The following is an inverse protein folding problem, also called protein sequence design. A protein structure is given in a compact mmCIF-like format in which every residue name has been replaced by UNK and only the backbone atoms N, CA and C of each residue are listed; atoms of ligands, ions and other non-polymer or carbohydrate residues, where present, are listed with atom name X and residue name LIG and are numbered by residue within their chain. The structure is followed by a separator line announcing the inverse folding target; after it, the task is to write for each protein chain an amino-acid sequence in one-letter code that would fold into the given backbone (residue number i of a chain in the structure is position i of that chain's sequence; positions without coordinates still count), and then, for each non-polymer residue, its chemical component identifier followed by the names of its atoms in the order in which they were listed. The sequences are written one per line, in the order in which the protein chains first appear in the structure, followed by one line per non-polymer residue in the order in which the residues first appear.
data_IF_626355779251
#
_entry.id   IF_626355779251
#
_cell.length_a   1.000
_cell.length_b   1.000
_cell.length_c   1.000
_cell.angle_alpha   90.00
_cell.angle_beta   90.00
_cell.angle_gamma   90.00
#
_symmetry.space_group_name_H-M   'P 1'
#
loop_
_entity.id
_entity.type
_entity.pdbx_description
1 polymer ?
#
# COMPACT_ATOMS: atom_id res chain seq x y z
N UNK A 1 10.17 17.79 9.45
CA UNK A 1 9.67 16.75 10.31
C UNK A 1 8.14 16.95 10.58
N UNK A 2 7.15 16.38 9.43
CA UNK A 2 5.67 16.76 9.14
C UNK A 2 5.36 15.31 10.33
N UNK A 3 4.21 15.68 10.88
CA UNK A 3 4.10 14.86 11.81
C UNK A 3 2.93 13.62 10.69
N UNK A 4 3.42 12.47 11.24
CA UNK A 4 3.18 10.85 11.14
C UNK A 4 1.49 11.35 11.62
N UNK A 5 0.45 11.18 10.28
CA UNK A 5 -1.01 11.38 10.76
C UNK A 5 -1.19 9.90 11.14
N UNK A 6 -1.81 9.64 12.41
CA UNK A 6 -1.88 8.45 13.12
C UNK A 6 -3.10 7.77 12.17
N UNK A 7 -4.29 9.11 11.61
CA UNK A 7 -4.87 8.17 10.79
C UNK A 7 -4.38 7.49 9.55
N UNK A 8 -3.60 7.81 9.07
CA UNK A 8 -2.56 6.72 8.12
C UNK A 8 -2.58 5.32 8.21
N UNK A 9 -1.70 5.51 9.61
CA UNK A 9 -1.23 4.45 10.27
C UNK A 9 -2.67 3.58 11.13
N UNK A 10 -3.78 4.14 11.21
CA UNK A 10 -4.85 3.60 11.61
C UNK A 10 -5.52 2.59 10.60
N UNK A 11 -6.06 3.62 9.34
CA UNK A 11 -6.03 3.15 8.04
C UNK A 11 -5.55 1.67 7.64
N UNK A 12 -3.78 2.12 7.55
CA UNK A 12 -3.31 0.78 6.77
C UNK A 12 -3.38 -0.56 8.00
N UNK A 13 -3.57 -0.55 9.59
CA UNK A 13 -4.14 -1.20 10.14
C UNK A 13 -5.23 -1.68 10.32
N UNK A 14 -6.24 -0.72 9.92
CA UNK A 14 -7.63 -1.07 9.70
C UNK A 14 -8.22 -2.07 8.36
N UNK A 15 -6.95 -1.42 7.23
CA UNK A 15 -6.87 -2.46 6.33
C UNK A 15 -6.27 -3.82 6.19
N UNK A 16 -5.60 -3.88 7.33
CA UNK A 16 -5.04 -4.95 7.60
C UNK A 16 -6.07 -6.03 8.75
N UNK A 17 -7.05 -5.38 9.74
CA UNK A 17 -7.90 -5.87 10.62
C UNK A 17 -8.82 -6.11 10.25
N UNK A 18 -9.74 -5.13 8.86
CA UNK A 18 -10.68 -5.26 8.12
C UNK A 18 -10.80 -6.24 6.96
N UNK A 19 -9.96 -7.18 7.40
CA UNK A 19 -10.35 -8.68 6.27
C UNK A 19 -11.47 -9.47 7.59
N UNK A 20 -12.91 -9.47 7.09
CA UNK A 20 -13.21 -9.72 7.71
C UNK A 20 -12.98 -11.96 8.47
N UNK A 21 -13.05 -12.02 9.47
CA UNK A 21 -13.21 -13.62 10.26
C UNK A 21 -13.43 -14.57 9.36
N UNK A 22 -14.06 -13.87 7.80
CA UNK A 22 -14.71 -15.21 7.15
C UNK A 22 -14.27 -16.05 6.79
N UNK A 23 -14.16 -17.71 7.04
CA UNK A 23 -13.34 -18.53 6.48
C UNK A 23 -12.44 -18.96 6.53
N UNK A 24 -11.55 -18.77 7.64
CA UNK A 24 -10.36 -19.66 8.18
C UNK A 24 -9.07 -20.13 7.48
N UNK A 25 -8.67 -18.87 6.60
CA UNK A 25 -7.73 -18.55 5.77
C UNK A 25 -5.87 -18.31 6.44
N UNK A 26 -5.86 -19.07 5.97
CA UNK A 26 -4.63 -19.28 6.48
C UNK A 26 -3.53 -17.71 6.62
N UNK A 27 -4.24 -16.90 5.72
CA UNK A 27 -3.63 -15.67 5.58
C UNK A 27 -3.97 -14.52 6.88
N UNK A 28 -4.96 -14.98 7.49
CA UNK A 28 -5.75 -14.24 9.14
C UNK A 28 -4.52 -14.57 10.11
N UNK A 29 -3.92 -16.00 10.08
CA UNK A 29 -3.23 -16.57 10.89
C UNK A 29 -2.04 -16.10 10.56
N UNK A 30 -1.63 -15.75 9.40
CA UNK A 30 -0.41 -15.20 9.12
C UNK A 30 -0.02 -13.51 9.27
N UNK A 31 -1.12 -12.78 9.18
CA UNK A 31 -1.16 -11.41 9.24
C UNK A 31 -1.45 -11.43 11.14
N UNK A 32 -1.66 -12.29 11.64
CA UNK A 32 -2.24 -12.20 12.51
C UNK A 32 -0.88 -12.14 13.95
N UNK A 33 0.22 -13.09 13.00
CA UNK A 33 1.97 -12.73 13.40
C UNK A 33 2.41 -11.79 12.55
N UNK A 34 2.12 -11.04 12.47
CA UNK A 34 2.84 -9.70 11.41
C UNK A 34 1.89 -8.21 11.93
N UNK A 35 0.69 -8.61 12.71
CA UNK A 35 0.08 -7.24 12.66
C UNK A 35 1.20 -6.45 13.76
N UNK A 36 1.60 -7.03 14.90
CA UNK A 36 2.63 -6.27 15.55
C UNK A 36 4.42 -5.80 15.00
N UNK A 37 4.14 -6.02 13.51
CA UNK A 37 5.35 -5.79 12.92
C UNK A 37 5.15 -4.29 12.06
N UNK A 38 6.54 -4.45 11.88
CA UNK A 38 6.64 -2.57 11.13
C UNK A 38 5.57 -2.13 9.69
N UNK A 39 4.92 -1.63 9.44
CA UNK A 39 4.07 -1.36 8.32
C UNK A 39 4.64 -1.94 7.37
N UNK A 40 6.39 -1.70 6.87
CA UNK A 40 6.70 -2.10 5.74
C UNK A 40 6.87 -3.53 6.26
N UNK A 41 7.27 -4.09 6.71
CA UNK A 41 7.14 -5.59 6.80
C UNK A 41 5.92 -6.39 6.58
N UNK A 42 4.57 -5.78 7.04
CA UNK A 42 3.08 -6.49 6.63
C UNK A 42 3.46 -5.61 5.42
N UNK A 43 3.25 -4.30 4.60
CA UNK A 43 3.27 -4.04 3.20
C UNK A 43 4.14 -4.67 2.38
N UNK A 44 5.32 -5.18 2.48
CA UNK A 44 6.41 -6.25 1.82
C UNK A 44 5.57 -7.56 1.86
N UNK A 45 4.92 -8.43 2.95
CA UNK A 45 4.01 -9.31 3.11
C UNK A 45 3.06 -9.44 1.99
N UNK A 46 2.41 -8.36 2.12
CA UNK A 46 0.97 -8.28 1.17
C UNK A 46 1.51 -7.81 -0.42
N UNK A 47 2.62 -7.14 -0.49
CA UNK A 47 2.74 -7.37 -2.16
C UNK A 47 3.07 -8.90 -2.63
N UNK A 48 3.65 -9.79 -1.93
CA UNK A 48 3.57 -10.73 -2.51
C UNK A 48 2.37 -11.73 -2.34
N UNK A 49 1.27 -11.46 -2.08
CA UNK A 49 -0.42 -11.85 -1.97
C UNK A 49 -1.38 -11.86 -3.15
N UNK A 50 -1.54 -12.46 -3.67
CA UNK A 50 -2.96 -12.72 -5.17
C UNK A 50 -3.09 -11.40 -4.51
N UNK A 51 -3.67 -10.79 -6.00
CA UNK A 51 -5.14 -9.24 -5.43
C UNK A 51 -4.45 -8.28 -5.06
N UNK A 52 -2.68 -8.57 -4.49
CA UNK A 52 -2.57 -6.93 -3.93
C UNK A 52 -2.34 -5.74 -4.68
N UNK A 53 -2.76 -5.70 -5.99
CA UNK A 53 -2.64 -4.69 -6.55
C UNK A 53 -4.58 -3.89 -6.85
N UNK A 54 -5.25 -4.60 -6.43
CA UNK A 54 -6.45 -4.63 -6.74
C UNK A 54 -6.95 -3.76 -5.15
N UNK A 55 -6.63 -4.80 -3.78
CA UNK A 55 -6.48 -4.24 -2.57
C UNK A 55 -6.02 -3.07 -2.17
N UNK A 56 -4.82 -2.97 -2.81
CA UNK A 56 -4.45 -1.60 -2.08
C UNK A 56 -4.64 -0.56 -3.28
N UNK A 57 -4.92 -0.42 -4.54
CA UNK A 57 -5.54 0.64 -4.93
C UNK A 57 -7.17 0.89 -4.95
N UNK A 58 -8.00 -0.52 -4.04
CA UNK A 58 -9.54 -0.18 -3.06
C UNK A 58 -9.04 0.72 -1.57
N UNK A 59 -8.01 0.47 -1.24
CA UNK A 59 -7.41 1.06 0.07
C UNK A 59 -7.06 2.61 -0.75
N UNK A 60 -6.48 2.98 -1.43
CA UNK A 60 -6.07 4.08 -1.76
C UNK A 60 -7.09 4.62 -1.78
N UNK A 61 -8.46 4.22 -3.16
CA UNK A 61 -9.29 4.88 -2.42
C UNK A 61 -10.59 5.55 -1.58
N UNK A 62 -10.15 5.08 -0.88
CA UNK A 62 -10.41 5.48 0.40
C UNK A 62 -9.86 6.65 0.58
N UNK A 63 -8.38 6.93 0.75
CA UNK A 63 -7.65 7.88 0.96
C UNK A 63 -8.02 9.24 0.24
N UNK A 64 -7.85 9.87 0.88
CA UNK A 64 -8.26 11.44 0.16
C UNK A 64 -7.42 12.09 -1.10
N UNK A 65 -7.49 12.67 -2.16
CA UNK A 65 -6.53 13.11 -3.03
C UNK A 65 -5.35 13.69 -2.37
N UNK A 66 -4.07 13.05 -2.30
CA UNK A 66 -3.36 14.27 -1.85
C UNK A 66 -1.84 14.17 -2.94
N UNK A 67 -1.39 14.95 -3.29
CA UNK A 67 -0.59 15.11 -4.20
C UNK A 67 0.90 14.56 -3.09
N UNK A 68 1.34 13.83 -4.19
CA UNK A 68 2.29 13.30 -3.43
C UNK A 68 2.47 12.11 -2.29
N UNK A 69 1.11 11.29 -2.53
CA UNK A 69 0.68 10.03 -1.48
C UNK A 69 1.55 8.87 -1.72
N UNK A 70 1.73 8.56 -2.59
CA UNK A 70 2.25 7.58 -3.00
C UNK A 70 4.57 7.73 -2.73
N UNK A 71 4.68 9.31 -2.56
CA UNK A 71 6.18 9.31 -2.27
C UNK A 71 6.30 9.03 -0.79
N UNK A 72 4.69 10.11 0.16
CA UNK A 72 5.19 10.11 1.08
C UNK A 72 4.65 8.24 1.77
N UNK A 73 4.33 7.56 1.44
CA UNK A 73 4.29 5.98 1.95
C UNK A 73 4.97 5.45 1.56
N UNK A 74 5.92 5.84 0.60
CA UNK A 74 6.72 5.05 0.11
C UNK A 74 8.22 5.38 1.25
N UNK A 75 8.17 6.84 1.39
CA UNK A 75 9.04 7.15 2.35
C UNK A 75 8.65 6.52 3.56
N UNK A 76 7.91 6.04 4.18
CA UNK A 76 7.08 6.54 5.22
C UNK A 76 7.44 4.18 5.81
N UNK A 77 7.45 3.52 4.32
CA UNK A 77 7.24 2.21 4.55
C UNK A 77 8.87 1.67 4.23
N UNK A 78 9.72 2.98 4.25
CA UNK A 78 11.54 2.89 3.69
C UNK A 78 11.25 1.60 2.57
N UNK A 79 10.59 1.89 1.45
CA UNK A 79 10.30 1.08 0.26
C UNK A 79 12.28 1.87 -0.60
N UNK A 80 12.28 0.37 -0.95
CA UNK A 80 13.68 0.49 -2.03
C UNK A 80 12.94 0.73 -3.18
N UNK A 81 13.86 1.40 -4.15
CA UNK A 81 13.53 1.82 -5.24
C UNK A 81 12.61 0.98 -6.40
N UNK A 82 13.35 -0.81 -5.95
CA UNK A 82 12.03 -1.88 -6.82
C UNK A 82 10.91 -1.33 -6.15
N UNK A 83 10.53 -1.93 -4.32
CA UNK A 83 9.44 -1.64 -4.29
C UNK A 83 8.20 -0.72 -4.52
N UNK A 84 9.14 0.91 -4.81
CA UNK A 84 8.28 1.46 -5.22
C UNK A 84 7.76 1.86 -6.63
N UNK A 85 8.93 1.38 -7.43
CA UNK A 85 8.47 0.50 -8.72
C UNK A 85 7.04 -0.65 -8.95
N UNK A 86 7.42 -1.38 -7.82
CA UNK A 86 6.02 -2.27 -7.57
C UNK A 86 5.05 -2.09 -7.60
N UNK A 87 4.72 -0.74 -6.45
CA UNK A 87 3.62 0.14 -5.72
C UNK A 87 3.09 1.09 -7.08
N UNK A 88 3.82 1.77 -7.82
CA UNK A 88 3.14 2.24 -9.00
C UNK A 88 2.79 1.51 -10.55
N UNK A 89 3.52 0.20 -10.71
CA UNK A 89 2.45 -0.63 -11.48
C UNK A 89 1.49 -1.12 -11.11
N UNK A 90 1.29 -1.40 -9.39
CA UNK A 90 0.12 -1.81 -9.04
C UNK A 90 -1.24 -0.78 -9.06
N UNK A 91 -0.76 0.36 -9.40
CA UNK A 91 -1.39 1.35 -9.29
C UNK A 91 -1.66 1.92 -11.17
N UNK A 92 -0.86 1.67 -11.83
CA UNK A 92 -1.04 1.83 -12.74
C UNK A 92 -2.17 0.92 -13.85
N UNK A 93 -2.38 -0.24 -13.27
CA UNK A 93 -3.16 -1.02 -13.95
C UNK A 93 -4.95 -0.76 -13.48
N UNK A 94 -4.94 0.16 -12.50
CA UNK A 94 -6.21 0.24 -11.26
C UNK A 94 -7.27 1.14 -12.52
N UNK A 95 -8.35 0.60 -12.83
CA UNK A 95 -9.60 1.09 -13.10
C UNK A 95 -10.19 2.65 -12.76
N UNK A 96 -9.51 3.21 -11.41
CA UNK A 96 -9.55 4.95 -11.53
C UNK A 96 -9.06 5.36 -12.29
N UNK A 97 -8.90 6.42 -12.89
CA UNK A 97 -7.87 7.12 -13.76
C UNK A 97 -7.16 7.99 -12.95
N UNK A 98 -7.63 8.52 -12.25
CA UNK A 98 -6.64 9.27 -11.09
C UNK A 98 -5.26 8.70 -10.47
N UNK A 99 -5.94 7.28 -9.80
CA UNK A 99 -4.74 6.43 -9.62
C UNK A 99 -3.84 5.91 -10.77
N UNK A 100 -4.35 5.17 -11.93
CA UNK A 100 -3.85 5.03 -12.86
C UNK A 100 -2.35 6.08 -13.52
N UNK A 101 -2.96 7.26 -13.36
CA UNK A 101 -2.43 8.58 -14.07
C UNK A 101 -1.04 8.28 -12.77
N UNK A 102 -1.52 8.65 -11.61
CA UNK A 102 -0.48 8.77 -10.36
C UNK A 102 0.85 7.80 -10.73
N UNK A 103 0.06 6.42 -10.62
CA UNK A 103 1.14 4.93 -10.51
C UNK A 103 2.37 5.29 -11.47
N UNK A 104 1.61 5.38 -13.28
CA UNK A 104 2.28 5.80 -14.05
C UNK A 104 3.31 6.86 -13.92
N UNK A 105 2.95 8.05 -13.50
CA UNK A 105 3.70 9.11 -13.35
C UNK A 105 4.76 8.79 -12.06
N UNK A 106 4.57 7.97 -11.16
CA UNK A 106 5.76 8.08 -10.11
C UNK A 106 6.25 6.76 -10.49
N UNK A 107 5.57 5.56 -11.16
CA UNK A 107 6.67 4.32 -11.82
C UNK A 107 7.58 4.99 -12.70
N UNK A 108 7.62 6.12 -13.57
CA UNK A 108 8.50 6.66 -14.35
C UNK A 108 9.49 7.71 -13.51
N UNK A 109 8.85 7.85 -12.54
CA UNK A 109 9.87 8.94 -11.67
C UNK A 109 10.83 8.27 -11.09
N UNK A 110 10.53 6.80 -10.37
CA UNK A 110 11.78 6.22 -10.20
C UNK A 110 12.61 5.10 -10.89
N UNK A 111 11.98 5.57 -12.37
CA UNK A 111 13.21 4.56 -13.16
C UNK A 111 14.16 5.58 -13.85
N UNK A 112 13.91 6.86 -13.81
CA UNK A 112 14.85 8.20 -13.97
C UNK A 112 15.93 8.78 -13.05
N UNK A 113 15.52 7.90 -11.97
CA UNK A 113 17.13 7.95 -11.25
C UNK A 113 18.34 7.32 -11.40
#
# INVERSE_FOLDING_TARGET
MIPFNPAVAAEVRALIQGVEDSTFDPIYRELSQIVDCSPAIIFRYCVDKPYFSTNFCEALRAMPDSDGLLETLSNELELSTTERVVVGLALSDSENPDLNLEGRKFTIAQIKE
#
